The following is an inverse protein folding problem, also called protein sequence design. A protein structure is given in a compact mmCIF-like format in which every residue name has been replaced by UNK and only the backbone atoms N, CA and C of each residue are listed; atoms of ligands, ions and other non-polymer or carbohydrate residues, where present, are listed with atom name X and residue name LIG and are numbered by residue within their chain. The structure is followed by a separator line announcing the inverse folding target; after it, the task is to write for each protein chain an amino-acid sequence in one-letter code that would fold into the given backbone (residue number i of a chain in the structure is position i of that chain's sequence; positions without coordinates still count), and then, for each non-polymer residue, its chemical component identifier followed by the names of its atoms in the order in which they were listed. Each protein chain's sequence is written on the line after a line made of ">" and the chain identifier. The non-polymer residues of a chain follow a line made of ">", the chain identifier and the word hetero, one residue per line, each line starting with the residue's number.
data_IF_143729944491
#
_entry.id   IF_143729944491
#
_cell.length_a   1.000
_cell.length_b   1.000
_cell.length_c   1.000
_cell.angle_alpha   90.00
_cell.angle_beta   90.00
_cell.angle_gamma   90.00
#
_symmetry.space_group_name_H-M   'P 1'
#
loop_
_entity.id
_entity.type
_entity.pdbx_description
1 polymer ?
#
# COMPACT_ATOMS: atom_id res chain seq x y z
N UNK A 1 66.16 40.84 -1.27
CA UNK A 1 64.83 41.63 -0.21
C UNK A 1 64.13 40.70 -0.49
N UNK A 2 63.50 39.77 0.44
CA UNK A 2 62.24 39.42 1.11
C UNK A 2 61.40 38.56 -0.64
N UNK A 3 61.42 37.12 -0.24
CA UNK A 3 60.77 36.14 -0.45
C UNK A 3 59.32 36.19 -0.58
N UNK A 4 59.33 34.53 -1.34
CA UNK A 4 57.60 34.33 -1.68
C UNK A 4 56.65 34.97 -2.51
N UNK A 5 56.30 34.11 -3.41
CA UNK A 5 54.45 33.60 -2.95
C UNK A 5 54.53 32.65 -3.92
N UNK A 6 53.90 31.29 -3.86
CA UNK A 6 52.80 30.63 -3.74
C UNK A 6 52.41 29.75 -5.10
N UNK A 7 52.29 28.09 -5.17
CA UNK A 7 52.17 27.36 -6.01
C UNK A 7 51.11 27.23 -6.95
N UNK A 8 51.15 26.71 -7.92
CA UNK A 8 49.97 25.77 -7.99
C UNK A 8 49.53 25.97 -10.08
N UNK A 9 50.64 24.85 -10.42
CA UNK A 9 50.60 23.97 -11.06
C UNK A 9 48.89 23.31 -11.57
N UNK A 10 49.16 22.92 -12.87
CA UNK A 10 47.46 22.17 -13.55
C UNK A 10 46.93 22.88 -14.37
N UNK A 11 47.92 23.42 -15.32
CA UNK A 11 48.01 22.44 -16.63
C UNK A 11 46.55 22.10 -17.41
N UNK A 12 46.64 22.82 -18.67
CA UNK A 12 45.68 22.51 -20.21
C UNK A 12 44.02 22.70 -19.84
N UNK A 13 43.54 23.65 -20.46
CA UNK A 13 42.61 23.36 -21.12
C UNK A 13 42.56 21.86 -22.29
N UNK A 14 42.02 20.79 -22.77
CA UNK A 14 41.51 19.61 -23.53
C UNK A 14 40.53 18.98 -23.02
N UNK A 15 39.65 18.74 -24.23
CA UNK A 15 38.04 18.49 -24.37
C UNK A 15 38.26 16.75 -24.02
N UNK A 16 37.02 16.23 -23.10
CA UNK A 16 36.58 15.29 -23.67
C UNK A 16 34.50 15.53 -22.76
N UNK A 17 34.13 15.86 -23.77
CA UNK A 17 32.29 15.92 -23.53
C UNK A 17 32.24 14.34 -24.68
N UNK A 18 32.18 13.30 -24.13
CA UNK A 18 31.75 12.44 -25.48
C UNK A 18 31.42 10.85 -24.96
N UNK A 19 29.74 11.02 -24.78
CA UNK A 19 28.83 10.03 -24.52
C UNK A 19 28.96 8.82 -23.32
N UNK A 20 28.54 8.80 -22.07
CA UNK A 20 28.14 8.18 -21.17
C UNK A 20 26.97 7.04 -22.32
N UNK A 21 26.94 5.75 -21.76
CA UNK A 21 25.82 5.23 -22.81
C UNK A 21 24.53 5.91 -22.44
N UNK A 22 23.90 6.15 -23.17
CA UNK A 22 22.62 6.91 -23.66
C UNK A 22 21.83 5.17 -23.24
N UNK A 23 21.22 5.49 -21.98
CA UNK A 23 19.97 4.91 -21.73
C UNK A 23 19.26 5.37 -22.45
N UNK A 24 18.27 4.48 -23.28
CA UNK A 24 17.35 4.56 -24.54
C UNK A 24 16.22 4.58 -23.14
N UNK A 25 14.89 5.43 -23.09
CA UNK A 25 14.13 6.24 -22.26
C UNK A 25 13.45 4.65 -22.99
N UNK A 26 12.78 3.79 -22.15
CA UNK A 26 11.88 2.37 -22.50
C UNK A 26 10.72 3.24 -22.49
N UNK A 27 9.32 3.29 -23.63
CA UNK A 27 8.53 4.01 -23.65
C UNK A 27 7.74 2.98 -22.82
N UNK A 28 7.26 4.76 -21.99
CA UNK A 28 5.71 3.89 -20.96
C UNK A 28 5.08 2.67 -21.69
N UNK A 29 4.96 1.49 -21.56
CA UNK A 29 3.98 0.58 -21.68
C UNK A 29 2.55 1.26 -21.15
N UNK A 30 1.66 1.11 -21.98
CA UNK A 30 0.25 1.94 -21.74
C UNK A 30 -0.55 1.26 -20.72
N UNK A 31 -0.79 2.07 -19.93
CA UNK A 31 -1.57 1.55 -19.13
C UNK A 31 -3.15 0.63 -18.42
N UNK A 32 -2.90 -0.48 -19.27
CA UNK A 32 -3.92 -1.66 -18.97
C UNK A 32 -4.95 -1.28 -17.28
N UNK A 33 -5.37 -0.91 -17.94
CA UNK A 33 -6.64 -0.46 -16.71
C UNK A 33 -7.22 -1.98 -16.74
N UNK A 34 -6.50 -2.64 -15.70
CA UNK A 34 -7.00 -4.21 -15.57
C UNK A 34 -7.75 -3.75 -14.20
N UNK A 35 -9.16 -4.00 -14.92
CA UNK A 35 -10.24 -4.01 -13.66
C UNK A 35 -9.43 -4.85 -12.43
N UNK A 36 -9.18 -3.85 -11.59
CA UNK A 36 -8.51 -4.54 -10.29
C UNK A 36 -9.75 -5.45 -9.70
N UNK A 37 -9.52 -6.36 -8.91
CA UNK A 37 -10.47 -6.68 -8.18
C UNK A 37 -10.71 -6.21 -7.02
N UNK A 38 -12.18 -5.34 -7.11
CA UNK A 38 -12.91 -4.94 -6.01
C UNK A 38 -13.22 -5.80 -5.18
N UNK A 39 -12.41 -5.43 -3.68
CA UNK A 39 -12.40 -6.15 -2.44
C UNK A 39 -13.35 -6.22 -2.23
N UNK A 40 -14.13 -7.04 -2.53
CA UNK A 40 -15.24 -7.58 -2.34
C UNK A 40 -15.70 -7.92 -0.95
N UNK A 41 -15.98 -7.63 0.50
CA UNK A 41 -16.48 -7.30 1.71
C UNK A 41 -16.98 -9.17 1.48
N UNK A 42 -16.86 -9.98 2.88
CA UNK A 42 -18.18 -10.97 2.31
C UNK A 42 -18.26 -10.90 3.98
N UNK A 43 -19.81 -11.56 4.05
CA UNK A 43 -20.40 -12.05 5.48
C UNK A 43 -19.67 -12.86 5.97
N UNK A 44 -19.06 -13.12 7.74
CA UNK A 44 -18.41 -14.10 8.37
C UNK A 44 -19.03 -15.07 8.02
N UNK A 45 -20.43 -14.83 8.50
CA UNK A 45 -21.45 -16.28 8.77
C UNK A 45 -21.54 -16.87 7.51
N UNK A 46 -22.44 -16.00 6.52
CA UNK A 46 -23.20 -16.74 5.09
C UNK A 46 -22.37 -17.04 4.30
N UNK A 47 -21.04 -16.46 3.88
CA UNK A 47 -20.27 -15.94 2.90
C UNK A 47 -20.93 -15.23 1.94
N UNK A 48 -21.87 -14.57 2.27
CA UNK A 48 -22.24 -13.55 0.58
C UNK A 48 -21.74 -12.05 0.49
N UNK A 49 -20.96 -12.07 -0.55
CA UNK A 49 -20.49 -10.46 -1.02
C UNK A 49 -21.35 -9.83 -0.75
N UNK A 50 -20.42 -8.29 -0.64
CA UNK A 50 -21.18 -7.18 -0.60
C UNK A 50 -21.23 -6.44 -1.27
N UNK A 51 -22.27 -6.59 -2.07
CA UNK A 51 -22.95 -5.55 -3.95
C UNK A 51 -23.43 -4.17 -2.97
N UNK A 52 -23.57 -3.31 -4.80
CA UNK A 52 -23.53 -2.56 -4.63
C UNK A 52 -25.02 -1.71 -3.57
N UNK A 53 -25.36 -2.27 -3.46
CA UNK A 53 -26.75 -2.03 -2.95
C UNK A 53 -27.21 -2.49 -0.95
N UNK A 54 -26.37 -2.96 -0.67
CA UNK A 54 -26.28 -3.37 0.86
C UNK A 54 -25.29 -3.47 1.01
N UNK A 55 -24.91 -3.06 2.35
CA UNK A 55 -23.65 -2.15 2.67
C UNK A 55 -23.96 -3.29 3.98
N UNK A 56 -22.55 -3.75 4.59
CA UNK A 56 -22.06 -4.96 5.42
C UNK A 56 -22.09 -4.07 6.40
N UNK A 57 -21.76 -4.36 8.15
CA UNK A 57 -21.52 -3.90 9.03
C UNK A 57 -20.83 -4.64 9.73
N UNK A 58 -19.77 -3.80 9.86
CA UNK A 58 -18.56 -4.34 10.51
C UNK A 58 -18.89 -4.73 12.17
N UNK A 59 -17.74 -5.57 13.12
CA UNK A 59 -18.98 -5.80 14.34
C UNK A 59 -18.15 -4.39 15.22
N UNK A 60 -19.05 -3.54 16.00
CA UNK A 60 -18.67 -2.56 16.86
C UNK A 60 -18.14 -2.85 17.92
N UNK A 61 -17.58 -4.00 18.25
CA UNK A 61 -16.55 -4.63 19.37
C UNK A 61 -15.31 -4.74 18.99
N UNK A 62 -14.98 -4.99 17.74
CA UNK A 62 -13.64 -5.33 17.33
C UNK A 62 -13.32 -5.02 15.73
N UNK A 63 -14.23 -3.79 15.01
CA UNK A 63 -13.86 -3.69 13.94
C UNK A 63 -13.59 -4.62 12.87
N UNK A 64 -12.96 -5.53 13.47
CA UNK A 64 -12.73 -6.58 12.23
C UNK A 64 -13.04 -7.31 11.05
N UNK A 65 -14.17 -8.15 12.10
CA UNK A 65 -15.09 -9.15 11.16
C UNK A 65 -16.57 -8.47 10.80
N UNK A 66 -16.79 -8.55 9.41
CA UNK A 66 -17.97 -8.06 9.04
C UNK A 66 -19.57 -9.11 8.32
N UNK A 67 -20.43 -8.42 8.71
CA UNK A 67 -21.62 -9.19 8.54
C UNK A 67 -22.34 -8.25 7.62
N UNK A 68 -23.62 -8.85 6.70
CA UNK A 68 -24.34 -8.73 6.20
C UNK A 68 -25.78 -8.22 6.93
N UNK A 69 -25.77 -8.72 7.90
CA UNK A 69 -27.09 -8.44 8.99
C UNK A 69 -26.56 -8.52 10.42
N UNK A 70 -27.34 -7.87 11.36
CA UNK A 70 -27.67 -8.27 12.70
C UNK A 70 -27.83 -10.06 12.93
N UNK A 71 -28.42 -10.55 12.59
CA UNK A 71 -28.98 -12.25 12.17
C UNK A 71 -27.72 -12.75 11.87
N UNK A 72 -26.80 -12.84 11.13
CA UNK A 72 -25.55 -13.45 10.97
C UNK A 72 -24.73 -12.82 11.70
N UNK A 73 -24.28 -12.12 12.37
CA UNK A 73 -23.49 -11.79 13.78
C UNK A 73 -24.27 -12.67 14.92
N UNK A 74 -25.01 -12.34 14.90
CA UNK A 74 -25.83 -13.04 16.61
C UNK A 74 -25.44 -15.11 15.92
N UNK A 75 -25.82 -15.05 14.85
CA UNK A 75 -26.19 -16.74 14.33
C UNK A 75 -24.13 -17.16 14.75
N UNK A 76 -23.44 -16.01 14.48
CA UNK A 76 -21.84 -16.59 13.93
C UNK A 76 -21.39 -16.15 16.00
N UNK A 77 -22.22 -15.30 16.70
CA UNK A 77 -21.74 -15.40 18.02
C UNK A 77 -20.88 -15.92 19.02
N UNK A 78 -21.41 -17.45 19.03
CA UNK A 78 -20.82 -18.07 20.09
C UNK A 78 -19.26 -18.22 19.18
N UNK A 79 -18.97 -18.41 18.07
CA UNK A 79 -17.71 -18.59 17.91
C UNK A 79 -16.32 -17.47 17.53
N UNK A 80 -17.59 -16.77 17.37
CA UNK A 80 -16.60 -14.90 16.98
C UNK A 80 -16.34 -14.41 18.37
N UNK A 81 -17.30 -14.30 19.64
CA UNK A 81 -16.93 -13.44 20.66
C UNK A 81 -15.54 -14.06 21.62
N UNK A 82 -14.97 -14.98 21.07
CA UNK A 82 -13.71 -15.10 21.95
C UNK A 82 -12.00 -14.23 20.99
N UNK A 83 -12.56 -14.47 19.99
CA UNK A 83 -11.81 -13.65 18.76
C UNK A 83 -12.18 -12.07 19.04
N UNK A 84 -13.12 -11.78 19.13
CA UNK A 84 -13.61 -10.20 19.30
C UNK A 84 -12.86 -9.70 20.41
N UNK A 85 -12.85 -10.35 21.39
CA UNK A 85 -12.63 -9.99 23.19
C UNK A 85 -11.08 -9.76 22.76
N UNK A 86 -10.45 -10.87 22.38
CA UNK A 86 -8.68 -10.36 21.92
C UNK A 86 -8.39 -9.48 21.27
N UNK A 87 -8.88 -9.13 20.22
CA UNK A 87 -9.05 -8.00 19.31
C UNK A 87 -9.25 -7.21 19.76
N UNK A 88 -10.05 -7.01 20.56
CA UNK A 88 -10.66 -5.55 21.27
C UNK A 88 -9.49 -5.08 22.14
N UNK A 89 -9.05 -6.01 22.86
CA UNK A 89 -8.03 -5.53 23.79
C UNK A 89 -7.01 -4.68 22.84
N UNK A 90 -6.34 -5.45 21.80
CA UNK A 90 -5.40 -4.87 21.23
C UNK A 90 -5.51 -3.57 20.61
N UNK A 91 -6.34 -3.04 20.32
CA UNK A 91 -7.06 -2.05 19.32
C UNK A 91 -7.06 -0.56 20.52
N UNK A 92 -6.70 -1.17 21.79
CA UNK A 92 -6.69 0.53 22.63
C UNK A 92 -5.21 0.84 22.99
#
# INVERSE_FOLDING_TARGET
>A
MTISNTRSKLQSLLQVWSAGPRFQRMQSSKAVTQPQPSESRRCHCCLQEEGTGRKFKTCAGCSTTVYCSRACQTCQWQEHKSLCRAVKQHLG
#
